data_IF_702359703005
#
_entry.id   IF_702359703005
#
_cell.length_a   1.000
_cell.length_b   1.000
_cell.length_c   1.000
_cell.angle_alpha   90.00
_cell.angle_beta   90.00
_cell.angle_gamma   90.00
#
_symmetry.space_group_name_H-M   'P 1'
#
loop_
_entity.id
_entity.type
_entity.pdbx_description
1 polymer ?
#
# COMPACT_ATOMS: atom_id res chain seq x y z
N UNK A 1 11.28 -24.10 8.95
CA UNK A 1 9.84 -23.58 9.17
C UNK A 1 9.61 -22.67 9.28
N UNK A 2 10.30 -21.66 8.91
CA UNK A 2 10.34 -19.84 9.20
C UNK A 2 9.98 -18.95 8.02
N UNK A 3 10.19 -19.51 6.72
CA UNK A 3 10.47 -18.89 5.96
C UNK A 3 8.93 -18.49 5.31
N UNK A 4 8.06 -19.78 5.55
CA UNK A 4 6.10 -19.78 5.22
C UNK A 4 5.77 -18.59 5.79
N UNK A 5 6.05 -18.42 7.10
CA UNK A 5 5.31 -17.52 7.88
C UNK A 5 5.40 -16.01 7.24
N UNK A 6 6.99 -15.59 6.86
CA UNK A 6 7.60 -14.19 7.07
C UNK A 6 6.81 -13.98 5.24
N UNK A 7 6.60 -15.06 4.33
CA UNK A 7 5.97 -15.11 3.02
C UNK A 7 4.52 -14.84 3.03
N UNK A 8 4.04 -15.58 4.06
CA UNK A 8 2.41 -15.52 4.39
C UNK A 8 2.32 -13.98 4.91
N UNK A 9 2.86 -13.47 5.87
CA UNK A 9 2.69 -12.30 6.62
C UNK A 9 2.89 -11.12 5.24
N UNK A 10 3.94 -11.19 4.57
CA UNK A 10 4.39 -10.13 3.26
C UNK A 10 3.55 -10.38 2.37
N UNK A 11 2.07 -11.34 2.51
CA UNK A 11 1.49 -11.15 1.72
C UNK A 11 0.38 -11.01 2.07
N UNK A 12 0.02 -10.33 3.02
CA UNK A 12 -1.52 -10.15 3.63
C UNK A 12 -1.79 -8.89 2.87
N UNK A 13 -3.17 -9.10 2.57
CA UNK A 13 -4.03 -7.76 2.11
C UNK A 13 -4.13 -6.81 2.99
N UNK A 14 -3.85 -6.96 4.73
CA UNK A 14 -4.17 -5.63 5.61
C UNK A 14 -2.87 -5.09 5.87
N UNK A 15 -1.71 -6.07 5.26
CA UNK A 15 -0.61 -5.24 4.93
C UNK A 15 -0.46 -4.09 3.86
N UNK A 16 -0.62 -4.68 2.77
CA UNK A 16 -1.08 -3.75 1.61
C UNK A 16 -1.95 -2.45 2.31
N UNK A 17 -2.83 -2.48 2.38
CA UNK A 17 -4.01 -1.62 2.77
C UNK A 17 -3.26 -0.23 3.31
N UNK A 18 -2.36 -1.04 4.80
CA UNK A 18 -1.88 0.00 5.67
C UNK A 18 -0.87 0.66 4.43
N UNK A 19 0.15 -0.33 4.18
CA UNK A 19 1.33 0.26 3.00
C UNK A 19 0.56 1.42 2.49
N UNK A 20 -0.66 1.21 1.30
CA UNK A 20 -0.81 2.19 0.58
C UNK A 20 -1.72 3.16 0.78
N UNK A 21 -2.16 3.08 2.28
CA UNK A 21 -2.71 4.06 2.98
C UNK A 21 -1.63 4.98 3.24
N UNK A 22 -0.72 4.90 3.95
CA UNK A 22 0.20 5.01 4.32
C UNK A 22 1.05 6.19 3.08
N UNK A 23 1.54 5.46 2.16
CA UNK A 23 2.06 5.67 0.92
C UNK A 23 0.86 6.92 -0.01
N UNK A 24 -0.31 6.74 0.27
CA UNK A 24 -1.31 8.50 -0.19
C UNK A 24 -1.00 8.99 0.98
N UNK A 25 -1.14 8.75 2.34
CA UNK A 25 -0.96 10.49 3.04
C UNK A 25 0.58 11.02 3.01
N UNK A 26 1.70 10.18 2.82
CA UNK A 26 3.07 10.82 2.17
C UNK A 26 2.97 11.52 1.24
N UNK A 27 2.70 11.06 0.16
CA UNK A 27 1.79 12.30 -1.03
C UNK A 27 0.87 13.03 -1.01
N UNK A 28 -0.08 13.07 -0.62
CA UNK A 28 -1.11 14.41 0.07
C UNK A 28 -0.07 15.08 0.97
N UNK A 29 0.75 14.94 1.71
CA UNK A 29 1.81 15.85 3.21
C UNK A 29 2.61 16.79 2.25
N UNK A 30 3.21 16.01 1.15
CA UNK A 30 4.10 16.60 0.22
C UNK A 30 3.29 17.41 -0.37
N UNK A 31 2.09 17.68 -1.24
CA UNK A 31 1.52 18.38 -1.76
C UNK A 31 1.84 19.52 -0.97
N UNK A 32 1.14 19.56 0.20
CA UNK A 32 1.25 20.89 1.20
C UNK A 32 2.53 21.43 1.52
N UNK A 33 3.35 20.55 1.87
CA UNK A 33 4.54 20.77 2.24
C UNK A 33 6.02 20.68 1.07
N UNK A 34 5.84 22.36 0.49
CA UNK A 34 7.10 22.05 -0.01
C UNK A 34 8.13 21.58 -0.06
N UNK A 35 8.94 20.51 -1.02
CA UNK A 35 10.07 19.56 -0.48
C UNK A 35 11.24 20.35 -0.69
N UNK A 36 12.27 20.70 0.17
CA UNK A 36 13.45 21.25 -0.02
C UNK A 36 14.13 20.68 -0.58
N UNK A 37 14.45 19.67 -0.82
CA UNK A 37 15.50 19.01 -1.65
C UNK A 37 15.69 19.37 -2.91
N UNK A 38 14.13 19.90 -3.87
CA UNK A 38 13.40 19.59 -4.97
C UNK A 38 13.14 20.74 -5.48
N UNK A 39 12.70 21.84 -4.37
CA UNK A 39 12.11 23.21 -4.69
C UNK A 39 12.89 24.54 -4.42
N UNK A 40 14.09 24.31 -3.92
CA UNK A 40 15.18 24.73 -3.43
C UNK A 40 14.63 26.94 -2.90
N UNK A 41 14.00 27.52 -4.14
CA UNK A 41 13.27 29.09 -4.28
C UNK A 41 12.01 28.80 -3.71
N UNK A 42 11.39 28.01 -3.82
CA UNK A 42 10.18 27.64 -3.45
C UNK A 42 9.88 27.49 -2.32
N UNK A 43 10.64 26.95 -0.99
CA UNK A 43 11.23 26.61 0.00
C UNK A 43 11.27 27.90 0.94
N UNK A 44 11.75 28.99 0.50
CA UNK A 44 12.56 30.36 1.21
C UNK A 44 11.05 30.90 1.27
N UNK A 45 10.33 30.92 -0.07
CA UNK A 45 9.01 31.61 0.59
C UNK A 45 8.19 31.02 1.24
N UNK A 46 7.69 29.52 1.42
CA UNK A 46 7.18 28.72 2.11
C UNK A 46 7.67 29.71 3.98
N UNK A 47 8.59 29.81 4.13
CA UNK A 47 9.21 30.08 5.19
C UNK A 47 9.37 31.38 5.70
N UNK A 48 9.04 32.19 4.59
CA UNK A 48 8.74 33.82 4.96
C UNK A 48 6.93 34.03 4.94
N UNK A 49 5.96 33.06 4.25
CA UNK A 49 5.04 33.64 4.38
C UNK A 49 4.45 32.52 5.34
N UNK A 50 4.78 31.42 5.34
CA UNK A 50 4.06 30.67 7.10
C UNK A 50 5.42 30.23 7.69
N UNK A 51 6.10 31.06 8.92
CA UNK A 51 6.86 31.04 9.70
C UNK A 51 6.69 30.31 10.79
N UNK A 52 5.34 29.91 11.51
CA UNK A 52 5.17 29.09 12.46
C UNK A 52 5.25 27.48 11.42
N UNK A 53 4.25 27.22 10.57
CA UNK A 53 4.21 26.39 10.10
C UNK A 53 5.23 25.38 9.45
N UNK A 54 6.17 26.46 8.88
CA UNK A 54 7.78 25.69 8.40
C UNK A 54 8.05 24.85 9.61
N UNK A 55 8.92 26.13 10.64
CA UNK A 55 9.47 25.30 11.31
C UNK A 55 8.69 23.81 12.00
N UNK A 56 7.21 23.78 12.11
CA UNK A 56 6.28 21.83 12.56
C UNK A 56 7.44 21.50 11.78
N UNK A 57 6.92 21.76 10.28
CA UNK A 57 7.57 20.84 9.36
C UNK A 57 8.54 20.22 9.31
N UNK A 58 10.02 21.39 9.74
CA UNK A 58 11.20 20.90 9.43
C UNK A 58 11.16 20.23 10.84
N UNK A 59 10.86 20.84 12.03
CA UNK A 59 10.85 19.72 13.50
C UNK A 59 10.22 18.64 13.14
N UNK A 60 9.34 18.09 12.38
CA UNK A 60 9.10 16.96 11.98
C UNK A 60 9.61 16.05 11.11
N UNK A 61 10.60 16.49 10.32
CA UNK A 61 11.54 16.47 8.95
C UNK A 61 10.31 15.67 8.36
N UNK A 62 8.97 16.88 7.69
CA UNK A 62 7.98 16.60 6.68
C UNK A 62 8.54 17.42 5.44
N UNK A 63 9.84 18.29 5.38
CA UNK A 63 11.00 19.11 4.20
C UNK A 63 11.39 17.80 3.33
N UNK A 64 11.58 16.85 4.20
CA UNK A 64 13.19 15.60 3.72
C UNK A 64 11.75 14.03 3.23
N UNK A 65 10.48 14.50 3.88
CA UNK A 65 9.71 12.70 3.48
C UNK A 65 10.18 12.38 2.05
N UNK A 66 10.21 12.69 1.18
CA UNK A 66 10.18 11.80 -0.38
C UNK A 66 12.34 11.61 -0.56
N UNK A 67 13.20 12.30 0.38
CA UNK A 67 14.80 12.05 0.89
C UNK A 67 14.99 11.12 1.51
N UNK A 68 13.88 10.75 2.38
CA UNK A 68 14.01 10.19 3.69
C UNK A 68 13.94 8.97 3.77
N UNK A 69 14.46 7.60 4.79
CA UNK A 69 14.50 6.57 4.57
C UNK A 69 12.88 5.82 4.77
N UNK A 70 11.77 7.00 5.36
CA UNK A 70 10.53 6.66 5.70
C UNK A 70 9.78 6.14 3.95
N UNK A 71 10.06 6.94 3.04
CA UNK A 71 9.37 6.81 2.02
C UNK A 71 9.89 5.56 1.33
N UNK A 72 11.43 5.51 1.21
CA UNK A 72 12.06 4.34 0.54
C UNK A 72 11.48 2.94 1.19
N UNK A 73 11.36 3.10 2.51
CA UNK A 73 11.22 1.58 3.73
C UNK A 73 9.64 1.20 3.28
N UNK A 74 8.93 2.29 3.10
CA UNK A 74 6.92 2.06 2.64
C UNK A 74 7.08 1.81 0.92
N UNK A 75 7.69 2.27 0.09
CA UNK A 75 7.67 2.04 -1.28
C UNK A 75 8.46 0.53 -1.40
N UNK A 76 9.66 0.15 -0.25
CA UNK A 76 10.57 -1.23 -0.75
C UNK A 76 9.66 -2.16 -0.27
N UNK A 77 8.66 -2.17 0.74
CA UNK A 77 7.91 -2.88 1.48
C UNK A 77 6.47 -2.78 0.89
N UNK A 78 6.00 -2.47 -0.01
CA UNK A 78 5.01 -2.25 -0.83
C UNK A 78 5.06 -3.26 -2.36
N UNK A 79 6.33 -2.90 -2.69
CA UNK A 79 7.15 -3.47 -3.92
C UNK A 79 7.30 -5.18 -3.73
N UNK A 80 8.31 -5.57 -2.32
CA UNK A 80 8.35 -6.28 -2.23
C UNK A 80 6.57 -7.28 -1.98
N UNK A 81 5.54 -6.59 -1.31
CA UNK A 81 4.49 -7.20 -1.13
C UNK A 81 4.53 -7.41 -2.47
N UNK A 82 4.02 -6.74 -3.78
CA UNK A 82 3.24 -7.12 -4.53
C UNK A 82 4.02 -7.84 -5.70
N UNK A 83 5.07 -7.73 -5.14
CA UNK A 83 6.49 -9.18 -5.91
C UNK A 83 5.98 -10.05 -5.39
N UNK A 84 6.19 -10.39 -4.08
CA UNK A 84 5.32 -11.90 -3.31
C UNK A 84 4.39 -12.18 -3.76
N UNK A 85 2.67 -11.56 -3.80
CA UNK A 85 1.71 -11.78 -4.32
C UNK A 85 1.86 -11.99 -5.66
N UNK A 86 2.27 -11.70 -6.95
CA UNK A 86 2.19 -12.20 -8.10
C UNK A 86 3.38 -13.28 -8.46
N UNK A 87 4.35 -13.71 -8.05
CA UNK A 87 5.26 -14.66 -8.01
C UNK A 87 4.03 -16.00 -7.47
N UNK A 88 3.91 -15.74 -6.30
CA UNK A 88 2.88 -16.72 -5.70
C UNK A 88 1.41 -17.09 -6.87
N UNK A 89 0.83 -16.27 -7.16
CA UNK A 89 -0.20 -16.24 -8.21
C UNK A 89 0.65 -16.89 -9.30
N UNK A 90 1.74 -16.48 -10.28
CA UNK A 90 2.56 -17.37 -11.28
C UNK A 90 2.66 -18.34 -11.11
N UNK A 91 3.27 -19.17 -9.97
CA UNK A 91 3.49 -20.51 -9.30
C UNK A 91 1.83 -20.93 -9.91
N UNK A 92 1.29 -20.74 -8.58
CA UNK A 92 -0.01 -21.61 -8.34
C UNK A 92 -0.69 -21.62 -9.82
N UNK A 93 -0.56 -20.66 -11.21
CA UNK A 93 -1.14 -21.03 -12.37
C UNK A 93 -0.41 -21.35 -13.16
N UNK A 94 0.85 -22.07 -12.62
CA UNK A 94 1.71 -23.12 -13.66
C UNK A 94 2.00 -24.30 -13.16
N UNK A 95 1.63 -24.30 -11.93
CA UNK A 95 1.53 -26.08 -11.70
C UNK A 95 0.37 -27.13 -11.77
N UNK A 96 0.93 -27.79 -12.49
CA UNK A 96 -0.82 -28.40 -13.92
C UNK A 96 -1.60 -28.68 -12.05
N UNK A 97 -2.78 -28.63 -11.80
CA UNK A 97 -3.76 -28.82 -11.17
C UNK A 97 -4.02 -30.15 -10.98
N UNK A 98 -3.49 -31.02 -9.99
CA UNK A 98 -3.33 -32.23 -9.99
C UNK A 98 -4.92 -32.57 -9.78
N UNK A 99 -5.34 -32.91 -10.55
CA UNK A 99 -7.09 -34.14 -9.93
C UNK A 99 -7.42 -34.88 -8.92
N UNK A 100 -7.78 -33.94 -7.72
CA UNK A 100 -8.18 -35.02 -6.76
C UNK A 100 -8.93 -34.35 -6.16
N UNK A 101 -10.51 -34.65 -5.99
CA UNK A 101 -11.39 -34.48 -4.52
C UNK A 101 -12.39 -34.09 -4.59
N UNK A 102 -13.37 -34.68 -4.28
CA UNK A 102 -14.78 -33.78 -4.61
C UNK A 102 -15.53 -32.63 -3.99
N UNK A 103 -15.79 -31.95 -4.59
CA UNK A 103 -16.57 -30.29 -4.37
C UNK A 103 -16.83 -30.10 -3.45
N UNK A 104 -17.32 -30.69 -2.21
CA UNK A 104 -17.37 -29.87 -1.05
C UNK A 104 -16.60 -29.52 0.30
N UNK A 105 -15.24 -30.29 0.05
CA UNK A 105 -14.04 -29.47 0.41
C UNK A 105 -13.82 -28.05 0.28
N UNK A 106 -13.67 -27.93 -1.19
CA UNK A 106 -13.46 -26.59 -1.84
C UNK A 106 -13.68 -25.34 -1.35
N UNK A 107 -14.66 -25.43 -0.71
CA UNK A 107 -15.46 -24.35 -0.79
C UNK A 107 -15.29 -23.49 0.95
N UNK A 108 -14.23 -24.07 2.05
CA UNK A 108 -13.91 -24.13 2.72
C UNK A 108 -12.55 -23.60 2.41
N UNK A 109 -11.65 -23.81 1.62
CA UNK A 109 -10.31 -23.78 1.47
C UNK A 109 -9.96 -22.78 0.40
N UNK A 110 -11.42 -22.05 -0.16
CA UNK A 110 -10.96 -20.99 -1.17
C UNK A 110 -11.66 -20.00 -0.71
N UNK A 111 -11.82 -19.61 0.64
CA UNK A 111 -12.46 -18.27 1.20
C UNK A 111 -10.77 -17.56 1.80
N UNK A 112 -9.76 -18.59 2.04
CA UNK A 112 -8.69 -18.08 2.13
C UNK A 112 -7.66 -17.13 1.29
N UNK A 113 -7.67 -17.32 -0.08
CA UNK A 113 -6.97 -17.54 -0.97
C UNK A 113 -7.41 -16.39 -2.03
N UNK A 114 -8.62 -15.55 -2.17
CA UNK A 114 -8.70 -14.70 -3.30
C UNK A 114 -8.46 -12.81 -2.76
N UNK A 115 -7.95 -13.05 -1.50
CA UNK A 115 -8.03 -11.86 -0.21
C UNK A 115 -7.15 -10.45 -0.72
N UNK A 116 -6.05 -11.11 -1.81
CA UNK A 116 -4.80 -10.09 -1.36
C UNK A 116 -5.29 -8.85 -2.95
N UNK A 117 -6.13 -9.36 -3.79
CA UNK A 117 -6.74 -7.93 -5.19
C UNK A 117 -7.82 -8.52 -5.52
N UNK A 118 -8.80 -9.02 -4.79
CA UNK A 118 -10.25 -9.44 -4.70
C UNK A 118 -10.62 -8.15 -3.98
N UNK A 119 -10.02 -8.55 -2.68
CA UNK A 119 -11.08 -7.66 -1.37
C UNK A 119 -10.70 -5.88 -2.29
N UNK A 120 -9.68 -5.71 -2.73
CA UNK A 120 -9.79 -4.59 -2.79
C UNK A 120 -10.75 -3.90 -4.37
N UNK A 121 -11.05 -4.47 -4.97
CA UNK A 121 -12.11 -4.27 -5.93
C UNK A 121 -13.17 -4.33 -5.60
N UNK A 122 -13.28 -5.80 -4.26
CA UNK A 122 -14.99 -6.13 -3.87
C UNK A 122 -15.07 -4.80 -3.32
N UNK A 123 -14.48 -4.35 -2.44
CA UNK A 123 -14.91 -3.32 -1.16
C UNK A 123 -14.64 -2.04 -2.22
N UNK A 124 -14.18 -1.53 -2.90
CA UNK A 124 -14.30 -0.25 -3.77
C UNK A 124 -15.19 -0.47 -4.64
N UNK A 125 -15.86 -1.92 -5.30
CA UNK A 125 -17.41 -1.92 -6.01
C UNK A 125 -18.25 -1.70 -5.12
N UNK A 126 -18.30 -2.03 -3.81
CA UNK A 126 -19.58 -2.35 -2.98
C UNK A 126 -19.35 -0.60 -2.34
N UNK A 127 -18.97 0.55 -1.99
CA UNK A 127 -18.84 1.15 -1.71
C UNK A 127 -19.60 2.04 -3.42
N UNK A 128 -18.85 1.92 -4.36
CA UNK A 128 -19.51 2.52 -5.35
C UNK A 128 -20.94 2.51 -5.64
N UNK A 129 -21.12 0.89 -5.58
CA UNK A 129 -22.80 0.58 -5.76
C UNK A 129 -23.54 1.42 -4.66
N UNK A 130 -23.09 1.37 -2.59
CA UNK A 130 -24.16 1.90 -2.25
C UNK A 130 -23.94 3.33 -2.49
N UNK A 131 -23.01 3.87 -3.05
CA UNK A 131 -23.04 5.47 -3.56
C UNK A 131 -24.06 5.65 -4.54
N UNK A 132 -24.52 4.90 -5.41
CA UNK A 132 -25.44 4.71 -6.48
C UNK A 132 -26.94 4.61 -6.34
N UNK A 133 -27.06 4.26 -4.88
CA UNK A 133 -28.47 3.82 -4.44
C UNK A 133 -29.25 5.36 -3.84
N UNK A 134 -28.42 6.06 -3.51
CA UNK A 134 -28.88 7.20 -3.10
C UNK A 134 -29.05 8.70 -3.92
N UNK A 135 -28.88 8.13 -5.18
CA UNK A 135 -28.76 9.36 -6.14
C UNK A 135 -30.52 8.71 -7.25
#
# INVERSE_FOLDING_TARGET
MRASRVVAWLSSAKLAAWLIGTYILMNVISFIVPQRSYLGTSFGRFVEDYPVWSRVAVALGLDHIFAGWPMAVVTSLLALNVTVCTVRRILDRRLPRRPSAPRSARSAALSGEWRCVGAYLDEAQSLLIAKRRHI
#
